data_IF_797469102570
#
_entry.id   IF_797469102570
#
_cell.length_a   1.000
_cell.length_b   1.000
_cell.length_c   1.000
_cell.angle_alpha   90.00
_cell.angle_beta   90.00
_cell.angle_gamma   90.00
#
_symmetry.space_group_name_H-M   'P 1'
#
loop_
_entity.id
_entity.type
_entity.pdbx_description
1 polymer ?
#
# COMPACT_ATOMS: atom_id res chain seq x y z
N UNK A 1 20.86 -4.08 -34.18
CA UNK A 1 20.83 -2.60 -34.34
C UNK A 1 20.72 -1.98 -32.81
N UNK A 2 21.99 -1.07 -32.84
CA UNK A 2 22.27 -0.67 -31.36
C UNK A 2 21.43 0.52 -31.11
N UNK A 3 20.81 0.00 -30.01
CA UNK A 3 19.60 1.11 -29.50
C UNK A 3 20.65 2.07 -28.43
N UNK A 4 20.98 3.07 -28.81
CA UNK A 4 21.47 4.49 -28.07
C UNK A 4 21.38 4.00 -26.74
N UNK A 5 22.18 4.27 -25.95
CA UNK A 5 22.43 4.45 -24.41
C UNK A 5 20.93 5.01 -23.99
N UNK A 6 20.85 6.53 -24.61
CA UNK A 6 20.02 7.15 -23.96
C UNK A 6 18.28 6.87 -24.36
N UNK A 7 18.32 6.09 -25.29
CA UNK A 7 16.60 5.54 -25.51
C UNK A 7 16.47 4.35 -24.71
N UNK A 8 18.14 3.43 -24.40
CA UNK A 8 17.28 2.31 -23.56
C UNK A 8 17.36 2.98 -22.07
N UNK A 9 17.74 3.88 -21.48
CA UNK A 9 17.43 4.62 -19.82
C UNK A 9 16.30 5.12 -20.33
N UNK A 10 15.90 5.88 -21.43
CA UNK A 10 14.51 6.40 -21.27
C UNK A 10 13.35 5.21 -21.04
N UNK A 11 13.47 4.29 -22.00
CA UNK A 11 12.70 3.17 -22.17
C UNK A 11 12.38 2.50 -21.08
N UNK A 12 13.79 1.72 -20.10
CA UNK A 12 14.04 1.21 -19.22
C UNK A 12 13.09 2.10 -18.10
N UNK A 13 13.19 3.27 -18.05
CA UNK A 13 12.34 4.56 -16.74
C UNK A 13 11.11 4.62 -17.35
N UNK A 14 10.78 4.61 -18.29
CA UNK A 14 9.46 4.59 -18.71
C UNK A 14 8.50 2.94 -18.18
N UNK A 15 8.75 2.11 -18.51
CA UNK A 15 8.91 0.52 -18.22
C UNK A 15 8.64 0.83 -16.72
N UNK A 16 9.32 0.66 -15.59
CA UNK A 16 9.42 0.99 -14.82
C UNK A 16 8.37 1.96 -13.78
N UNK A 17 8.36 2.77 -13.99
CA UNK A 17 7.28 4.08 -13.70
C UNK A 17 5.85 3.80 -14.26
N UNK A 18 5.67 3.28 -15.04
CA UNK A 18 4.32 2.60 -15.58
C UNK A 18 3.68 1.29 -14.77
N UNK A 19 4.32 0.52 -14.65
CA UNK A 19 4.76 -0.95 -13.77
C UNK A 19 4.69 -0.70 -12.25
N UNK A 20 5.45 -0.37 -11.94
CA UNK A 20 5.26 -0.02 -10.36
C UNK A 20 3.77 0.75 -9.53
N UNK A 21 3.07 0.75 -10.87
CA UNK A 21 1.96 1.38 -10.37
C UNK A 21 0.92 1.10 -9.91
N UNK A 22 0.55 -0.70 -10.57
CA UNK A 22 0.06 -1.64 -10.90
C UNK A 22 0.31 -2.93 -9.75
N UNK A 23 -0.93 -3.38 -9.72
CA UNK A 23 -0.55 -5.09 -8.93
C UNK A 23 -1.21 -5.71 -10.33
N UNK A 24 -0.67 -6.75 -10.56
CA UNK A 24 -1.03 -7.43 -11.21
C UNK A 24 -1.67 -8.99 -11.04
N UNK A 25 -2.36 -9.76 -11.97
CA UNK A 25 -2.78 -11.23 -12.05
C UNK A 25 -2.29 -11.55 -13.45
N UNK A 26 -1.62 -12.85 -13.36
CA UNK A 26 -1.16 -13.89 -14.38
C UNK A 26 -2.58 -14.45 -14.98
N UNK A 27 -3.13 -14.27 -15.93
CA UNK A 27 -3.90 -15.36 -16.49
C UNK A 27 -3.03 -15.88 -17.53
N UNK A 28 -3.37 -17.34 -17.33
CA UNK A 28 -2.88 -18.41 -17.88
C UNK A 28 -3.92 -19.38 -18.71
N UNK A 29 -3.53 -19.73 -19.63
CA UNK A 29 -4.66 -20.15 -20.40
C UNK A 29 -4.91 -21.43 -19.71
N UNK A 30 -6.55 -22.05 -18.92
CA UNK A 30 -6.53 -23.62 -18.20
C UNK A 30 -6.04 -23.43 -17.32
N UNK A 31 -5.51 -22.75 -16.58
CA UNK A 31 -5.27 -22.16 -15.51
C UNK A 31 -6.70 -21.53 -14.37
N UNK A 32 -7.43 -22.20 -13.44
CA UNK A 32 -8.33 -21.41 -12.57
C UNK A 32 -7.80 -20.35 -12.16
N UNK A 33 -6.61 -20.49 -11.15
CA UNK A 33 -6.23 -19.62 -10.16
C UNK A 33 -5.56 -18.41 -10.30
N UNK A 34 -5.63 -17.34 -9.56
CA UNK A 34 -5.13 -15.90 -9.92
C UNK A 34 -3.69 -16.43 -9.55
N UNK A 35 -3.07 -15.77 -10.14
CA UNK A 35 -1.97 -15.33 -9.72
C UNK A 35 -0.85 -14.17 -9.55
N UNK A 36 -1.03 -13.42 -8.08
CA UNK A 36 -0.47 -12.32 -8.01
C UNK A 36 0.75 -11.62 -7.72
N UNK A 37 0.71 -10.90 -8.73
CA UNK A 37 2.53 -10.26 -8.37
C UNK A 37 2.24 -8.92 -8.22
N UNK A 38 3.35 -9.46 -6.93
CA UNK A 38 3.73 -7.91 -6.37
C UNK A 38 5.30 -7.60 -6.11
N UNK A 39 5.35 -6.04 -6.86
CA UNK A 39 7.24 -5.78 -6.32
C UNK A 39 7.32 -5.37 -4.77
N UNK A 40 8.20 -6.14 -4.40
CA UNK A 40 8.84 -5.77 -3.59
C UNK A 40 10.08 -5.05 -3.12
N UNK A 41 9.72 -3.90 -2.92
CA UNK A 41 11.69 -3.63 -2.41
C UNK A 41 11.48 -3.43 -0.88
N UNK A 42 12.84 -4.20 -0.48
CA UNK A 42 14.14 -2.67 -0.69
C UNK A 42 15.28 -3.03 -1.12
N UNK A 43 15.21 -4.50 -1.35
CA UNK A 43 16.97 -4.66 -1.51
C UNK A 43 17.04 -5.85 -3.18
N UNK A 44 16.06 -6.56 -3.70
CA UNK A 44 15.45 -7.17 -4.22
C UNK A 44 14.19 -7.48 -5.43
N UNK A 45 14.79 -7.26 -6.78
CA UNK A 45 13.63 -7.40 -7.75
C UNK A 45 13.24 -8.42 -7.62
N UNK A 46 11.92 -9.00 -7.12
CA UNK A 46 11.45 -10.10 -7.21
C UNK A 46 9.81 -10.15 -7.31
N UNK A 47 9.64 -11.26 -8.22
CA UNK A 47 7.90 -11.40 -8.50
C UNK A 47 7.39 -12.54 -7.71
N UNK A 48 5.96 -12.11 -7.12
CA UNK A 48 5.71 -13.27 -5.80
C UNK A 48 4.92 -13.82 -6.75
N UNK A 49 4.75 -15.23 -7.16
CA UNK A 49 3.19 -15.58 -7.57
C UNK A 49 3.01 -16.52 -6.63
N UNK A 50 1.18 -16.28 -6.49
CA UNK A 50 0.61 -16.63 -5.18
C UNK A 50 -0.82 -17.57 -5.96
N UNK A 51 -0.55 -18.92 -5.23
CA UNK A 51 -1.23 -20.14 -6.16
C UNK A 51 -2.22 -20.42 -5.05
N UNK A 52 -3.38 -20.33 -5.13
CA UNK A 52 -4.24 -21.46 -4.17
C UNK A 52 -4.90 -22.61 -4.40
N UNK A 53 -4.28 -23.71 -4.11
CA UNK A 53 -4.49 -25.15 -4.25
C UNK A 53 -5.76 -25.62 -3.02
N UNK A 54 -6.79 -25.94 -2.75
CA UNK A 54 -7.61 -26.45 -2.09
C UNK A 54 -7.70 -26.25 -0.59
N UNK A 55 -8.14 -24.55 -0.52
CA UNK A 55 -8.03 -23.42 0.48
C UNK A 55 -6.36 -23.27 1.02
N UNK A 56 -5.02 -23.74 0.37
CA UNK A 56 -3.81 -23.32 0.89
C UNK A 56 -3.17 -22.79 -0.27
N UNK A 57 -2.21 -21.31 0.34
CA UNK A 57 -1.45 -20.39 -0.43
C UNK A 57 -0.09 -21.10 -0.34
N UNK A 58 0.22 -21.24 -2.08
CA UNK A 58 1.51 -21.55 -2.03
C UNK A 58 2.08 -20.16 -2.74
N UNK A 59 3.49 -19.70 -2.36
CA UNK A 59 4.13 -18.62 -2.83
C UNK A 59 5.47 -18.83 -3.44
N UNK A 60 5.48 -18.73 -4.51
CA UNK A 60 6.81 -18.88 -5.16
C UNK A 60 7.91 -17.78 -5.42
N UNK A 61 8.37 -16.98 -4.72
CA UNK A 61 9.47 -16.01 -5.51
C UNK A 61 10.65 -16.18 -6.28
N UNK A 62 10.53 -15.22 -7.49
CA UNK A 62 11.42 -15.07 -8.41
C UNK A 62 11.82 -13.93 -8.71
N UNK A 63 13.36 -14.14 -9.02
CA UNK A 63 13.94 -12.94 -8.96
C UNK A 63 14.00 -12.49 -10.40
N UNK A 64 13.87 -10.62 -10.96
CA UNK A 64 13.91 -10.48 -12.14
C UNK A 64 14.69 -9.18 -12.54
N UNK A 65 14.84 -8.85 -13.56
CA UNK A 65 15.10 -7.56 -13.98
C UNK A 65 14.44 -7.27 -14.95
N UNK A 66 14.50 -5.44 -14.77
CA UNK A 66 13.59 -4.60 -15.73
C UNK A 66 14.58 -4.80 -16.99
N UNK A 67 14.03 -4.15 -18.65
CA UNK A 67 14.55 -4.63 -19.28
C UNK A 67 13.75 -3.23 -19.92
N UNK A 68 14.92 -2.60 -21.23
CA UNK A 68 14.12 -1.53 -22.01
C UNK A 68 12.67 -1.86 -22.92
N UNK A 69 12.15 -2.85 -22.73
CA UNK A 69 11.03 -3.74 -23.11
C UNK A 69 9.94 -4.17 -22.37
N UNK A 70 10.30 -4.51 -20.99
CA UNK A 70 9.74 -5.06 -20.32
C UNK A 70 10.19 -5.64 -18.17
N UNK A 71 10.18 -6.99 -18.45
CA UNK A 71 10.88 -7.82 -17.16
C UNK A 71 11.58 -9.20 -17.93
N UNK A 72 12.25 -9.82 -17.39
CA UNK A 72 12.99 -10.98 -17.61
C UNK A 72 12.96 -11.63 -16.00
N UNK A 73 13.08 -12.48 -16.07
CA UNK A 73 13.21 -13.37 -15.03
C UNK A 73 14.29 -14.25 -15.01
N UNK A 74 15.07 -14.27 -13.69
CA UNK A 74 16.53 -14.87 -13.83
C UNK A 74 16.90 -16.04 -14.30
N UNK A 75 15.12 -16.97 -13.45
CA UNK A 75 15.35 -18.54 -14.20
C UNK A 75 13.84 -18.52 -15.16
N UNK A 76 13.62 -19.14 -15.95
CA UNK A 76 12.40 -19.68 -16.37
C UNK A 76 11.18 -20.46 -15.17
N UNK A 77 10.22 -20.00 -15.10
CA UNK A 77 9.18 -20.18 -14.37
C UNK A 77 8.17 -21.26 -14.76
N UNK A 78 7.84 -22.06 -14.53
CA UNK A 78 6.45 -23.10 -15.11
C UNK A 78 5.02 -22.54 -14.90
N UNK A 79 4.48 -22.56 -15.46
CA UNK A 79 3.33 -21.61 -15.33
C UNK A 79 2.19 -22.57 -15.87
N UNK A 80 1.17 -23.44 -15.42
CA UNK A 80 0.10 -24.33 -16.12
C UNK A 80 0.89 -25.11 -17.64
N UNK A 81 2.13 -25.51 -17.15
CA UNK A 81 2.49 -26.09 -18.02
C UNK A 81 3.31 -24.94 -19.51
N UNK A 82 3.16 -24.13 -19.29
CA UNK A 82 4.23 -22.80 -20.06
C UNK A 82 5.39 -22.51 -19.45
N UNK A 83 6.43 -22.54 -19.93
CA UNK A 83 7.74 -21.99 -19.07
C UNK A 83 7.97 -20.70 -19.53
N UNK A 84 7.60 -19.38 -18.39
CA UNK A 84 7.37 -18.18 -18.50
C UNK A 84 9.23 -17.39 -18.12
N UNK A 85 9.62 -16.83 -19.05
CA UNK A 85 11.06 -15.66 -18.90
C UNK A 85 10.85 -14.39 -19.29
N UNK A 86 10.13 -13.95 -20.56
CA UNK A 86 10.17 -12.83 -20.96
C UNK A 86 8.64 -12.13 -21.22
N UNK A 87 8.28 -11.22 -20.40
CA UNK A 87 7.50 -10.61 -19.89
C UNK A 87 7.70 -9.13 -20.77
N UNK A 88 7.11 -8.70 -21.87
CA UNK A 88 7.27 -7.46 -22.76
C UNK A 88 5.99 -6.84 -22.21
N UNK A 89 6.29 -5.01 -21.79
CA UNK A 89 5.32 -4.15 -21.61
C UNK A 89 4.70 -3.77 -23.35
N UNK A 90 3.18 -4.09 -22.82
CA UNK A 90 2.32 -4.19 -24.01
C UNK A 90 1.26 -2.50 -23.45
N UNK A 91 1.76 -1.47 -24.48
CA UNK A 91 1.66 -0.39 -23.58
C UNK A 91 0.20 -0.12 -24.16
N UNK A 92 -1.07 -1.20 -25.44
CA UNK A 92 -2.10 -0.99 -25.68
C UNK A 92 -3.06 -1.11 -24.68
N UNK A 93 -2.40 -2.38 -23.86
CA UNK A 93 -3.38 -2.59 -22.42
C UNK A 93 -2.48 -2.48 -21.30
N UNK A 94 -1.91 -1.71 -20.72
CA UNK A 94 -0.98 -1.07 -19.84
C UNK A 94 -0.75 -2.44 -19.25
N UNK A 95 -0.01 -3.56 -19.55
CA UNK A 95 0.24 -4.84 -19.07
C UNK A 95 1.66 -5.02 -19.52
N UNK A 96 1.77 -6.38 -18.86
CA UNK A 96 3.23 -7.52 -19.49
C UNK A 96 2.42 -8.21 -20.66
N UNK A 97 2.92 -8.79 -21.49
CA UNK A 97 2.95 -10.20 -22.05
C UNK A 97 4.14 -10.87 -22.57
N UNK A 98 3.63 -12.32 -22.08
CA UNK A 98 4.47 -13.50 -22.18
C UNK A 98 5.09 -13.23 -24.12
N UNK A 99 6.27 -13.60 -24.15
CA UNK A 99 6.94 -13.46 -25.18
C UNK A 99 7.79 -14.09 -25.79
N UNK A 100 7.70 -15.16 -24.67
CA UNK A 100 8.25 -16.67 -24.91
C UNK A 100 7.80 -17.57 -26.05
N UNK A 101 9.04 -18.43 -26.65
CA UNK A 101 8.32 -19.37 -27.89
C UNK A 101 7.01 -20.21 -27.07
N UNK A 102 6.21 -20.39 -28.18
CA UNK A 102 4.84 -21.37 -28.23
C UNK A 102 4.11 -20.53 -26.54
N UNK A 103 4.55 -19.70 -26.42
CA UNK A 103 3.44 -19.20 -25.12
C UNK A 103 2.60 -18.23 -25.82
N UNK A 104 0.72 -18.17 -26.41
CA UNK A 104 0.55 -17.68 -26.34
C UNK A 104 -0.95 -17.12 -25.14
N UNK A 105 -1.52 -15.94 -25.01
CA UNK A 105 -2.55 -15.75 -23.66
C UNK A 105 -1.63 -15.41 -22.38
N UNK A 106 -0.86 -15.85 -22.41
CA UNK A 106 0.04 -15.39 -21.03
C UNK A 106 0.22 -13.65 -20.86
N UNK A 107 -0.75 -12.80 -20.29
CA UNK A 107 -0.62 -11.96 -19.56
C UNK A 107 -1.32 -11.80 -17.94
N UNK A 108 -0.18 -10.43 -17.73
CA UNK A 108 -0.37 -9.93 -16.71
C UNK A 108 -1.43 -9.26 -16.48
N UNK A 109 -2.56 -9.28 -16.85
CA UNK A 109 -4.09 -8.35 -16.40
C UNK A 109 -3.74 -7.93 -15.25
N UNK A 110 -3.92 -6.21 -14.85
CA UNK A 110 -4.43 -5.83 -14.16
C UNK A 110 -5.94 -6.72 -13.00
N UNK A 111 -5.11 -7.34 -12.41
CA UNK A 111 -6.25 -7.54 -10.90
C UNK A 111 -5.60 -7.09 -10.24
N UNK A 112 -5.78 -5.56 -10.04
CA UNK A 112 -5.81 -4.93 -8.52
C UNK A 112 -7.10 -5.86 -7.68
N UNK A 113 -6.08 -6.31 -6.13
CA UNK A 113 -7.29 -6.85 -5.28
C UNK A 113 -8.34 -5.65 -4.87
N UNK A 114 -9.61 -5.93 -4.42
CA UNK A 114 -10.64 -4.93 -4.39
C UNK A 114 -10.06 -3.85 -3.56
N UNK A 115 -10.77 -2.59 -4.40
CA UNK A 115 -10.00 -1.36 -3.82
C UNK A 115 -8.68 -1.28 -3.60
N UNK A 116 -7.68 -1.69 -4.52
CA UNK A 116 -6.42 -1.33 -4.68
C UNK A 116 -6.02 -0.22 -5.55
N UNK A 117 -5.20 0.69 -5.09
CA UNK A 117 -4.64 2.17 -5.61
C UNK A 117 -3.52 2.59 -5.74
N UNK A 118 -2.83 2.61 -6.81
CA UNK A 118 -1.58 3.19 -6.58
C UNK A 118 -1.29 4.36 -5.69
N UNK A 119 0.06 4.13 -5.42
CA UNK A 119 1.18 5.14 -4.79
C UNK A 119 0.14 6.41 -4.63
N UNK A 120 0.46 6.78 -6.03
CA UNK A 120 0.22 8.18 -6.45
C UNK A 120 -1.30 8.52 -6.31
N UNK A 121 -2.44 7.61 -6.21
CA UNK A 121 -4.00 7.97 -6.31
C UNK A 121 -3.89 8.48 -4.37
N UNK A 122 -3.30 8.69 -3.78
CA UNK A 122 -3.22 8.73 -2.16
C UNK A 122 -2.57 10.44 -1.89
N UNK A 123 -1.82 10.73 -3.10
CA UNK A 123 -0.98 11.95 -2.72
C UNK A 123 -2.22 13.36 -3.07
N UNK A 124 -2.14 14.73 -2.51
CA UNK A 124 -3.04 15.86 -2.65
C UNK A 124 -3.67 16.26 -1.70
N UNK A 125 -4.16 16.76 -2.39
CA UNK A 125 -5.42 17.58 -0.80
C UNK A 125 -6.75 16.64 -0.55
N UNK A 126 -6.96 16.69 0.70
CA UNK A 126 -8.42 15.98 0.55
C UNK A 126 -8.93 16.88 2.09
N UNK A 127 -10.43 16.11 2.26
CA UNK A 127 -11.03 16.48 3.32
C UNK A 127 -11.28 15.24 4.21
N UNK A 128 -10.47 15.37 5.28
CA UNK A 128 -11.02 14.38 6.05
C UNK A 128 -12.08 14.41 7.40
N UNK A 129 -12.87 13.74 7.48
CA UNK A 129 -13.94 13.43 8.26
C UNK A 129 -13.61 12.57 9.48
N UNK A 130 -13.48 12.29 10.51
CA UNK A 130 -13.46 11.36 11.57
C UNK A 130 -14.70 11.90 12.92
N UNK A 131 -14.67 11.16 13.68
CA UNK A 131 -15.53 11.26 15.06
C UNK A 131 -14.62 10.88 15.98
N UNK A 132 -14.51 11.27 17.48
CA UNK A 132 -14.27 11.08 18.38
C UNK A 132 -14.60 10.01 19.52
N UNK A 133 -14.07 9.42 20.66
CA UNK A 133 -14.80 8.46 21.45
C UNK A 133 -16.11 9.08 21.85
N UNK A 134 -16.59 10.31 21.52
CA UNK A 134 -17.85 10.76 22.19
C UNK A 134 -18.76 11.05 21.21
N UNK A 135 -18.23 10.55 19.99
CA UNK A 135 -19.07 10.36 18.53
C UNK A 135 -19.62 12.22 17.90
N UNK A 136 -18.55 13.29 18.47
CA UNK A 136 -18.18 14.25 18.40
C UNK A 136 -17.96 14.23 16.58
N UNK A 137 -18.58 14.46 15.46
CA UNK A 137 -18.22 15.23 14.19
C UNK A 137 -17.21 16.22 14.06
N UNK A 138 -15.74 15.65 13.09
CA UNK A 138 -14.92 17.04 13.01
C UNK A 138 -14.43 16.43 11.47
N UNK A 139 -14.35 17.83 10.77
CA UNK A 139 -13.57 18.23 9.88
C UNK A 139 -12.54 18.85 9.27
N UNK A 140 -11.66 18.15 8.66
CA UNK A 140 -10.54 19.25 8.64
C UNK A 140 -9.99 18.60 6.91
N UNK A 141 -8.85 20.32 6.56
CA UNK A 141 -8.26 20.14 5.54
C UNK A 141 -6.96 19.59 5.90
N UNK A 142 -6.80 18.36 4.93
CA UNK A 142 -5.19 17.71 5.08
C UNK A 142 -4.62 17.65 3.80
N UNK A 143 -3.36 17.16 3.49
CA UNK A 143 -2.56 17.10 3.01
C UNK A 143 -1.50 15.77 2.78
N UNK A 144 -1.68 15.02 1.81
CA UNK A 144 -1.05 13.59 1.37
C UNK A 144 0.46 13.90 0.59
N UNK A 145 1.23 13.95 1.19
CA UNK A 145 2.12 14.15 0.65
C UNK A 145 3.50 12.95 0.56
N UNK A 146 4.33 13.07 -0.64
CA UNK A 146 5.36 11.82 -0.59
C UNK A 146 6.15 12.34 1.15
N UNK A 147 6.61 10.85 1.67
CA UNK A 147 7.83 10.93 3.02
C UNK A 147 9.08 11.13 2.33
N UNK A 148 9.87 10.83 2.56
CA UNK A 148 11.65 10.72 2.61
C UNK A 148 11.95 9.10 2.35
N UNK A 149 11.12 8.54 3.24
CA UNK A 149 11.31 6.94 3.40
C UNK A 149 10.11 6.47 2.39
N UNK A 150 10.76 5.67 1.30
CA UNK A 150 10.15 4.33 0.29
C UNK A 150 8.95 3.73 1.00
N UNK A 151 7.80 3.99 0.10
CA UNK A 151 6.28 3.67 0.25
C UNK A 151 6.00 4.62 1.41
N UNK A 152 6.18 5.67 1.99
CA UNK A 152 5.48 6.78 3.06
C UNK A 152 5.14 7.08 2.70
N UNK A 153 3.82 8.21 2.87
CA UNK A 153 3.39 9.25 2.94
C UNK A 153 3.64 10.18 4.23
N UNK A 154 3.63 11.45 4.28
CA UNK A 154 2.79 12.60 5.30
C UNK A 154 1.85 12.62 5.08
N UNK A 155 1.25 13.10 6.21
CA UNK A 155 -0.34 13.51 6.46
C UNK A 155 -0.39 14.59 6.84
N UNK A 156 -0.73 15.58 6.50
CA UNK A 156 -0.28 17.32 7.12
C UNK A 156 -1.92 17.89 7.06
N UNK A 157 -2.09 18.80 8.05
CA UNK A 157 -2.97 20.08 8.24
C UNK A 157 -2.57 20.85 9.18
N UNK A 158 -3.73 22.08 8.95
CA UNK A 158 -3.44 23.08 9.59
C UNK A 158 -4.22 22.91 11.29
N UNK A 159 -5.03 22.00 11.02
CA UNK A 159 -5.74 21.42 12.28
C UNK A 159 -5.48 20.13 12.56
N UNK A 160 -4.53 19.38 12.05
CA UNK A 160 -3.91 18.38 13.01
C UNK A 160 -2.72 19.00 14.18
N UNK A 161 -2.48 18.24 15.11
CA UNK A 161 -1.03 18.79 16.20
C UNK A 161 -0.12 18.38 15.42
N UNK A 162 0.29 17.05 14.87
CA UNK A 162 1.80 17.05 14.32
C UNK A 162 1.24 16.25 12.62
N UNK A 163 2.39 15.90 11.51
CA UNK A 163 2.00 15.37 11.03
C UNK A 163 2.40 13.77 11.46
N UNK A 164 1.33 12.87 10.67
CA UNK A 164 1.70 11.42 10.36
C UNK A 164 2.36 10.95 9.56
N UNK A 165 2.90 10.00 9.60
CA UNK A 165 3.60 8.95 8.71
C UNK A 165 2.33 7.90 8.78
N UNK A 166 2.55 7.62 7.13
CA UNK A 166 1.52 6.50 6.48
C UNK A 166 2.31 5.83 5.95
N UNK A 167 1.73 4.75 5.66
CA UNK A 167 2.69 3.90 5.11
C UNK A 167 2.00 3.51 3.65
N UNK A 168 2.46 2.68 2.59
CA UNK A 168 2.24 2.57 1.82
C UNK A 168 1.99 0.91 1.47
N UNK A 169 0.99 -0.12 1.47
CA UNK A 169 1.35 -1.17 1.38
C UNK A 169 1.05 -1.76 -0.12
N UNK A 170 1.86 -2.14 -0.84
CA UNK A 170 2.60 -2.28 -2.05
C UNK A 170 1.31 -4.01 -2.56
N UNK A 171 1.55 -5.01 -1.38
CA UNK A 171 0.70 -5.73 -2.05
C UNK A 171 -0.65 -6.07 -1.61
N UNK A 172 -1.08 -4.69 -1.30
CA UNK A 172 -2.94 -4.03 -1.25
C UNK A 172 -3.08 -2.96 -2.26
N UNK A 173 -2.42 -2.33 -2.57
CA UNK A 173 -2.32 -0.89 -2.72
C UNK A 173 -2.97 -0.15 -2.12
N UNK A 174 -2.71 0.13 -0.80
CA UNK A 174 -3.91 0.63 -0.16
C UNK A 174 -2.70 1.81 1.01
N UNK A 175 -3.29 2.90 1.00
CA UNK A 175 -2.73 3.87 2.58
C UNK A 175 -2.93 2.61 3.55
N UNK A 176 -1.60 2.75 4.81
CA UNK A 176 -2.33 2.34 6.12
C UNK A 176 -1.76 3.22 7.17
N UNK A 177 -2.35 3.54 8.61
CA UNK A 177 -2.13 4.09 9.52
C UNK A 177 -1.79 3.17 10.63
N UNK A 178 -0.81 2.57 11.05
CA UNK A 178 -0.47 1.92 11.64
C UNK A 178 0.40 2.66 13.33
N UNK A 179 0.42 1.69 14.41
CA UNK A 179 1.03 2.41 15.60
C UNK A 179 2.26 2.65 15.02
N UNK A 180 2.60 3.71 15.43
CA UNK A 180 3.99 4.72 14.98
C UNK A 180 4.42 5.42 16.23
N UNK A 181 5.80 6.08 16.48
CA UNK A 181 6.39 6.57 17.57
C UNK A 181 6.44 8.14 16.85
N UNK A 182 5.94 8.85 17.44
CA UNK A 182 5.60 10.51 16.58
C UNK A 182 6.95 11.24 17.55
N UNK A 183 7.09 11.42 18.33
CA UNK A 183 8.02 12.30 19.09
C UNK A 183 8.67 12.12 20.43
N UNK A 184 9.48 12.35 20.71
CA UNK A 184 10.12 12.19 21.96
C UNK A 184 9.69 13.29 22.82
N UNK A 185 9.38 13.61 24.09
CA UNK A 185 8.50 14.32 24.68
C UNK A 185 9.67 15.52 25.59
N UNK A 186 10.62 14.45 26.33
CA UNK A 186 11.54 14.25 26.71
C UNK A 186 11.49 13.45 28.25
N UNK A 187 12.60 13.60 28.86
CA UNK A 187 12.52 12.46 29.83
C UNK A 187 12.34 10.57 29.48
N UNK A 188 11.34 10.16 30.18
CA UNK A 188 10.69 8.98 29.36
C UNK A 188 9.56 8.63 28.43
N UNK A 189 9.02 10.35 28.24
CA UNK A 189 8.00 10.25 27.66
C UNK A 189 7.99 10.44 26.58
N UNK A 190 6.78 9.96 25.27
CA UNK A 190 7.04 9.42 23.93
C UNK A 190 5.55 9.87 23.94
N UNK A 191 5.10 10.75 22.74
CA UNK A 191 3.82 10.19 21.90
C UNK A 191 3.97 9.71 20.90
N UNK A 192 2.64 8.77 20.91
CA UNK A 192 2.66 7.85 20.03
C UNK A 192 1.19 8.22 19.01
N UNK A 193 1.34 7.65 17.96
CA UNK A 193 -0.21 6.98 17.32
C UNK A 193 -0.52 5.49 17.71
N UNK A 194 -1.46 5.46 18.09
CA UNK A 194 -2.10 3.71 18.15
C UNK A 194 -2.97 3.71 17.91
N UNK A 195 -3.54 2.12 17.16
CA UNK A 195 -4.32 1.95 16.85
C UNK A 195 -5.27 1.25 17.87
N UNK A 196 -6.50 1.51 18.63
CA UNK A 196 -7.40 0.61 19.30
C UNK A 196 -8.86 0.26 18.62
N UNK A 197 -9.30 -0.51 20.06
CA UNK A 197 -10.95 -0.92 20.14
C UNK A 197 -11.45 0.72 20.37
N UNK A 198 -12.94 0.71 20.18
CA UNK A 198 -13.44 1.66 20.33
C UNK A 198 -14.17 1.39 22.26
N UNK A 199 -12.88 0.77 22.83
CA UNK A 199 -13.38 0.11 24.41
C UNK A 199 -12.30 0.18 24.83
N UNK A 200 -11.56 1.18 24.31
CA UNK A 200 -10.14 1.69 25.66
C UNK A 200 -9.09 0.90 25.34
N UNK A 201 -8.99 -0.64 24.38
CA UNK A 201 -7.75 -0.81 24.35
C UNK A 201 -6.79 -0.61 23.05
N UNK A 202 -5.34 -0.31 23.11
CA UNK A 202 -4.71 -0.67 22.21
C UNK A 202 -3.44 -1.12 22.27
N UNK A 203 -2.90 -0.80 21.26
CA UNK A 203 -1.84 -1.42 21.21
C UNK A 203 -0.14 -0.94 19.91
N UNK A 204 1.19 -1.31 20.53
CA UNK A 204 2.09 -0.79 19.97
C UNK A 204 2.78 -1.61 18.82
N UNK A 205 1.99 -2.88 18.11
CA UNK A 205 2.25 -3.14 16.98
C UNK A 205 2.43 -2.78 15.96
N UNK A 206 3.45 -2.49 15.79
CA UNK A 206 3.59 -1.92 14.24
C UNK A 206 2.53 -2.40 12.66
N UNK A 207 2.34 -4.02 12.77
CA UNK A 207 1.58 -4.50 11.91
C UNK A 207 -0.13 -4.40 12.03
N UNK A 208 -0.10 -3.77 13.25
CA UNK A 208 -1.88 -3.75 13.80
C UNK A 208 -1.78 -1.96 13.06
N UNK A 209 -3.46 -2.18 12.59
CA UNK A 209 -3.64 -0.62 11.96
C UNK A 209 -5.08 -0.66 10.94
N UNK A 210 -5.21 0.83 10.75
CA UNK A 210 -5.78 0.94 9.57
C UNK A 210 -5.59 1.08 8.37
N UNK A 211 -6.36 0.52 7.28
CA UNK A 211 -6.16 0.76 5.54
C UNK A 211 -6.81 1.26 4.95
N UNK A 212 -6.60 2.50 3.92
CA UNK A 212 -7.60 2.85 3.13
C UNK A 212 -8.57 1.90 2.27
N UNK A 213 -10.03 2.03 2.04
CA UNK A 213 -10.62 1.18 1.49
C UNK A 213 -11.64 2.05 0.63
N UNK A 214 -11.34 2.07 -0.80
CA UNK A 214 -11.58 3.07 -1.72
C UNK A 214 -13.47 2.39 -1.67
N UNK A 215 -14.05 3.86 -2.22
CA UNK A 215 -15.45 3.45 -2.38
C UNK A 215 -15.86 3.61 -4.14
N UNK A 216 -15.38 2.09 -4.64
CA UNK A 216 -15.98 2.30 -5.96
C UNK A 216 -17.19 2.80 -6.61
N UNK A 217 -18.42 3.08 -5.77
CA UNK A 217 -19.71 3.76 -5.84
C UNK A 217 -19.76 5.11 -5.19
N UNK A 218 -19.12 5.58 -4.50
CA UNK A 218 -18.89 6.70 -4.14
C UNK A 218 -18.30 7.52 -5.83
N UNK A 219 -20.13 8.77 -5.69
CA UNK A 219 -19.67 9.56 -7.13
C UNK A 219 -18.41 10.26 -7.38
N UNK A 220 -17.99 10.33 -5.88
CA UNK A 220 -16.17 10.77 -5.46
C UNK A 220 -15.36 10.26 -5.43
N UNK A 221 -14.03 10.94 -5.38
CA UNK A 221 -13.12 10.10 -4.95
C UNK A 221 -12.33 10.12 -3.55
N UNK A 222 -13.26 8.79 -2.88
CA UNK A 222 -13.53 8.77 -1.55
C UNK A 222 -12.83 7.45 -1.04
N UNK A 223 -12.10 7.51 0.52
CA UNK A 223 -11.91 6.18 0.74
C UNK A 223 -12.21 6.56 2.45
N UNK A 224 -12.01 4.78 2.97
CA UNK A 224 -12.75 5.12 4.49
C UNK A 224 -11.33 4.16 4.78
N UNK A 225 -10.74 4.35 6.15
CA UNK A 225 -10.14 3.69 7.55
C UNK A 225 -10.88 2.57 7.37
N UNK A 226 -10.37 1.56 7.17
CA UNK A 226 -10.57 0.00 7.96
C UNK A 226 -9.48 -0.40 8.93
N UNK A 227 -10.33 -1.43 9.05
CA UNK A 227 -8.90 -2.56 10.02
C UNK A 227 -8.32 -3.17 9.19
N UNK A 228 -7.38 -3.45 9.01
CA UNK A 228 -6.10 -4.18 8.52
C UNK A 228 -5.84 -5.56 8.28
N UNK A 229 -6.54 -6.09 9.06
CA UNK A 229 -6.83 -7.41 9.26
C UNK A 229 -6.05 -7.96 10.28
N UNK A 230 -5.54 -7.16 11.26
CA UNK A 230 -4.62 -7.59 11.89
C UNK A 230 -4.97 -7.67 13.64
N UNK A 231 -6.22 -7.04 13.80
CA UNK A 231 -6.14 -6.23 15.35
C UNK A 231 -7.57 -6.36 15.65
N UNK A 232 -8.36 -5.74 14.64
CA UNK A 232 -9.80 -5.33 15.10
C UNK A 232 -9.92 -4.18 15.05
N UNK A 233 -9.07 -3.28 14.69
CA UNK A 233 -9.44 -1.36 14.87
C UNK A 233 -10.01 -1.09 14.50
N UNK A 234 -10.78 0.13 15.08
CA UNK A 234 -12.15 0.74 15.40
C UNK A 234 -11.38 1.99 15.11
N UNK A 235 -10.55 2.48 15.48
CA UNK A 235 -9.47 4.05 15.02
C UNK A 235 -8.42 4.31 15.77
N UNK A 236 -7.65 5.02 15.60
CA UNK A 236 -6.20 5.78 15.91
C UNK A 236 -6.41 6.55 16.95
N UNK A 237 -5.38 6.36 18.28
CA UNK A 237 -5.82 6.89 19.12
C UNK A 237 -3.96 7.30 19.86
N UNK A 238 -4.06 9.15 19.95
CA UNK A 238 -3.21 10.19 20.25
C UNK A 238 -2.60 9.52 21.64
N UNK A 239 -1.60 8.78 22.15
CA UNK A 239 -1.58 9.32 23.40
C UNK A 239 0.34 9.35 23.73
N UNK A 240 0.41 9.59 25.06
CA UNK A 240 1.49 9.93 25.68
C UNK A 240 2.11 8.23 26.88
N UNK A 241 2.92 8.06 26.39
CA UNK A 241 3.25 6.33 27.20
C UNK A 241 5.31 7.00 27.51
N UNK A 242 5.34 5.87 28.34
CA UNK A 242 6.38 5.62 28.62
C UNK A 242 7.14 5.13 27.64
N UNK A 243 8.73 5.44 27.16
CA UNK A 243 9.73 5.16 26.26
C UNK A 243 9.48 3.82 25.80
N UNK A 244 9.33 2.80 27.22
CA UNK A 244 9.26 1.28 26.54
C UNK A 244 7.79 1.18 26.38
N UNK A 245 6.59 1.84 26.01
CA UNK A 245 5.12 2.01 25.89
C UNK A 245 4.88 0.65 26.85
N UNK A 246 4.97 0.70 28.14
CA UNK A 246 3.79 0.03 29.11
C UNK A 246 3.26 0.88 30.56
N UNK A 247 3.30 1.63 30.07
CA UNK A 247 2.48 2.81 30.98
C UNK A 247 2.12 4.14 30.60
N UNK A 248 0.79 4.39 30.90
CA UNK A 248 -0.20 5.31 30.21
C UNK A 248 -0.24 6.37 30.73
N UNK A 249 0.79 7.54 30.58
CA UNK A 249 0.89 9.04 31.49
C UNK A 249 -0.21 10.38 31.42
N UNK A 250 -1.03 9.18 30.19
CA UNK A 250 -2.08 10.46 29.78
C UNK A 250 -2.89 10.45 28.16
N UNK A 251 -3.56 10.77 28.27
CA UNK A 251 -4.23 11.32 26.57
C UNK A 251 -3.37 12.30 26.19
N UNK A 252 -3.40 12.40 25.13
CA UNK A 252 -3.33 13.77 24.74
C UNK A 252 -4.17 14.70 24.28
N UNK A 253 -4.62 15.42 25.55
CA UNK A 253 -5.34 16.52 25.52
C UNK A 253 -5.12 18.02 24.59
N UNK A 254 -4.77 17.73 23.47
CA UNK A 254 -4.73 18.78 22.33
C UNK A 254 -6.13 19.58 21.83
N UNK A 255 -6.28 20.29 21.53
CA UNK A 255 -7.33 21.48 20.95
C UNK A 255 -8.09 20.44 19.87
N UNK A 256 -7.86 19.33 19.47
CA UNK A 256 -7.88 18.42 18.62
C UNK A 256 -8.25 17.25 18.99
N UNK A 257 -9.32 16.15 18.57
CA UNK A 257 -10.22 14.87 19.43
C UNK A 257 -8.30 13.96 19.24
N UNK A 258 -8.32 13.32 20.74
CA UNK A 258 -7.51 12.74 20.90
C UNK A 258 -7.39 10.86 20.60
N UNK A 259 -8.67 11.34 19.59
CA UNK A 259 -9.29 9.95 19.04
C UNK A 259 -10.12 9.81 17.55
N UNK A 260 -9.53 9.20 16.83
CA UNK A 260 -9.64 9.43 15.03
C UNK A 260 -10.58 8.03 14.83
N UNK A 261 -11.91 7.55 14.96
CA UNK A 261 -12.59 6.79 14.35
C UNK A 261 -13.27 7.21 13.31
N UNK A 262 -14.02 5.99 12.64
CA UNK A 262 -14.44 6.44 11.28
C UNK A 262 -13.67 7.50 10.38
N UNK A 263 -12.51 7.56 10.61
CA UNK A 263 -12.10 8.01 9.30
C UNK A 263 -12.61 8.02 7.84
N UNK A 264 -12.68 8.95 7.22
CA UNK A 264 -13.22 9.07 5.62
C UNK A 264 -12.30 10.36 5.39
N UNK A 265 -11.88 9.41 4.01
CA UNK A 265 -10.93 11.12 3.34
C UNK A 265 -11.71 11.26 1.66
N UNK A 266 -11.96 12.50 1.60
CA UNK A 266 -12.68 12.76 0.25
C UNK A 266 -11.81 13.96 -0.30
N UNK A 267 -11.59 13.70 -2.08
CA UNK A 267 -10.83 14.13 -2.71
C UNK A 267 -11.18 16.05 -2.98
N UNK A 268 -10.56 16.66 -2.57
CA UNK A 268 -10.76 18.25 -2.99
C UNK A 268 -10.23 18.42 -4.35
#
# INVERSE_FOLDING_TARGET
MNTSWDIYQRNLSKVVSESLSLGYKLLVPEVEFPVYVSFASSLYNVLRFNTKIDARLYTVTKAFSYTDDGIRLYDSYEIGGYKVRELKWDETISTFRCTDEDVTGIVMNPSTPEGFRSYNYYLGAWTMYTIDSEKKEYQFDVVISRATEDNTYRLSGSKLTTNFPLKYNTNRGSIEWVATRLADLGGDYVLWVLPGNGRGAYTTDERIGMRGLVDEYAGSDRFTMIDNGYGGVEGMFLMVLNSDATELWGTYTGTIPDHYMNIQMERK
#
